data_IF_146832260989
#
_entry.id   IF_146832260989
#
_cell.length_a   1.000
_cell.length_b   1.000
_cell.length_c   1.000
_cell.angle_alpha   90.00
_cell.angle_beta   90.00
_cell.angle_gamma   90.00
#
_symmetry.space_group_name_H-M   'P 1'
#
loop_
_entity.id
_entity.type
_entity.pdbx_description
1 polymer ?
#
# COMPACT_ATOMS: atom_id res chain seq x y z
N UNK A 1 14.42 12.91 12.26
CA UNK A 1 12.82 13.55 11.17
C UNK A 1 12.93 12.32 10.14
N UNK A 2 12.53 11.23 10.15
CA UNK A 2 12.16 10.14 9.43
C UNK A 2 11.22 9.30 9.17
N UNK A 3 9.82 10.11 9.46
CA UNK A 3 8.65 9.54 8.89
C UNK A 3 7.70 10.01 7.76
N UNK A 4 8.40 11.21 7.31
CA UNK A 4 7.89 11.12 5.42
C UNK A 4 8.73 10.28 4.68
N UNK A 5 10.27 10.37 4.74
CA UNK A 5 10.81 8.99 3.93
C UNK A 5 9.86 7.85 3.87
N UNK A 6 9.35 7.34 5.15
CA UNK A 6 8.88 5.98 5.40
C UNK A 6 7.42 5.86 4.30
N UNK A 7 6.99 7.13 4.22
CA UNK A 7 5.19 7.15 3.88
C UNK A 7 5.62 7.48 2.05
N UNK A 8 6.87 8.43 1.99
CA UNK A 8 6.94 8.65 0.61
C UNK A 8 7.22 7.16 -0.54
N UNK A 9 7.92 6.67 0.15
CA UNK A 9 8.44 4.97 -0.53
C UNK A 9 6.96 3.96 -0.10
N UNK A 10 6.57 3.61 0.83
CA UNK A 10 5.18 3.66 0.44
C UNK A 10 4.37 4.02 -0.74
N UNK A 11 3.76 5.09 -0.96
CA UNK A 11 3.37 5.60 -1.41
C UNK A 11 4.06 4.95 -3.07
N UNK A 12 5.53 5.12 -3.24
CA UNK A 12 5.63 4.96 -4.32
C UNK A 12 5.30 3.51 -5.16
N UNK A 13 5.89 2.18 -3.66
CA UNK A 13 5.83 1.56 -3.95
C UNK A 13 4.24 0.74 -4.35
N UNK A 14 3.49 1.18 -4.18
CA UNK A 14 1.50 0.87 -3.66
C UNK A 14 1.49 1.46 -4.99
N UNK A 15 2.00 2.55 -5.64
CA UNK A 15 1.65 3.52 -7.05
C UNK A 15 2.35 2.12 -8.58
N UNK A 16 3.09 1.76 -7.93
CA UNK A 16 4.04 0.89 -8.85
C UNK A 16 3.37 -0.34 -9.05
N UNK A 17 3.01 -0.84 -8.01
CA UNK A 17 2.38 -1.65 -8.77
C UNK A 17 0.67 -1.95 -9.09
N UNK A 18 0.18 -1.55 -8.43
CA UNK A 18 -1.78 -1.00 -8.72
C UNK A 18 -2.19 0.16 -9.13
N UNK A 19 -0.98 1.37 -9.17
CA UNK A 19 -1.13 2.73 -9.58
C UNK A 19 -2.17 3.29 -8.44
N UNK A 20 -2.57 4.61 -9.03
CA UNK A 20 -3.00 5.32 -8.16
C UNK A 20 -4.57 4.61 -7.33
N UNK A 21 -5.07 4.05 -8.43
CA UNK A 21 -6.52 3.24 -8.24
C UNK A 21 -5.99 2.47 -6.97
N UNK A 22 -4.89 1.39 -6.67
CA UNK A 22 -4.72 0.78 -5.41
C UNK A 22 -4.47 1.27 -4.20
N UNK A 23 -3.61 2.65 -4.37
CA UNK A 23 -4.00 3.73 -3.28
C UNK A 23 -5.36 3.90 -2.72
N UNK A 24 -6.17 4.20 -3.81
CA UNK A 24 -7.10 4.39 -3.34
C UNK A 24 -8.17 3.85 -2.27
N UNK A 25 -7.39 2.47 -2.59
CA UNK A 25 -8.34 1.70 -1.25
C UNK A 25 -8.41 1.98 -0.06
N UNK A 26 -7.27 2.48 0.60
CA UNK A 26 -6.83 3.17 1.63
C UNK A 26 -7.65 4.25 2.30
N UNK A 27 -9.06 5.05 1.32
CA UNK A 27 -9.69 5.59 1.60
C UNK A 27 -10.97 5.46 1.78
N UNK A 28 -11.54 4.01 1.25
CA UNK A 28 -12.40 3.48 1.29
C UNK A 28 -12.65 2.85 2.66
N UNK A 29 -11.89 2.57 3.14
CA UNK A 29 -12.57 1.74 4.53
C UNK A 29 -11.44 2.35 5.89
N UNK A 30 -11.21 2.38 7.21
CA UNK A 30 -10.75 3.19 7.95
C UNK A 30 -9.90 1.84 8.28
N UNK A 31 -10.27 0.16 7.75
CA UNK A 31 -9.63 -0.58 8.41
C UNK A 31 -8.41 -0.69 6.88
N UNK A 32 -8.84 0.00 6.32
CA UNK A 32 -7.78 -0.46 4.93
C UNK A 32 -6.53 0.66 5.23
N UNK A 33 -6.17 1.47 6.25
CA UNK A 33 -5.12 1.69 6.54
C UNK A 33 -4.13 0.96 6.57
N UNK A 34 -3.20 1.47 6.13
CA UNK A 34 -1.68 0.62 6.35
C UNK A 34 -1.03 0.60 7.71
N UNK A 35 -0.88 -0.24 8.24
CA UNK A 35 -0.35 0.01 9.44
C UNK A 35 1.49 -0.38 9.92
N UNK A 36 1.98 0.55 10.57
CA UNK A 36 3.59 0.93 10.42
C UNK A 36 4.57 -0.32 9.86
N UNK A 37 3.95 -1.87 10.30
CA UNK A 37 4.70 -2.71 9.22
C UNK A 37 4.36 -2.73 8.06
N UNK A 38 3.00 -2.58 7.61
CA UNK A 38 2.63 -2.30 5.85
C UNK A 38 3.50 -1.44 5.68
N UNK A 39 3.64 0.25 6.06
CA UNK A 39 4.20 1.11 5.73
C UNK A 39 6.31 0.72 5.57
N UNK A 40 6.57 -0.12 6.00
CA UNK A 40 7.76 -0.60 6.53
C UNK A 40 7.92 -1.73 5.06
N UNK A 41 6.90 -2.37 5.13
CA UNK A 41 7.21 -3.20 3.96
C UNK A 41 5.93 -3.34 2.77
N UNK A 42 5.68 -2.34 1.82
CA UNK A 42 4.60 -2.25 1.08
C UNK A 42 3.96 -3.44 0.67
N UNK A 43 4.77 -4.28 0.33
CA UNK A 43 4.05 -5.81 0.10
C UNK A 43 2.88 -6.37 0.26
N UNK A 44 3.46 -6.21 2.50
CA UNK A 44 2.42 -6.92 2.56
C UNK A 44 1.58 -6.35 2.51
N UNK A 45 1.13 -4.72 2.51
CA UNK A 45 -0.32 -4.19 2.29
C UNK A 45 -1.01 -4.24 1.03
N UNK A 46 0.18 -4.30 0.06
CA UNK A 46 -0.21 -5.12 -1.10
C UNK A 46 -0.95 -6.45 -1.59
N UNK A 47 -0.20 -7.28 -0.74
CA UNK A 47 -1.01 -8.22 -0.96
C UNK A 47 -2.39 -8.80 -0.44
N UNK A 48 -2.25 -7.67 1.22
CA UNK A 48 -3.66 -8.08 1.65
C UNK A 48 -4.96 -7.31 0.96
N UNK A 49 -4.49 -6.07 0.12
CA UNK A 49 -5.90 -4.84 -0.36
C UNK A 49 -5.94 -5.01 -2.42
N UNK A 50 -4.43 -5.30 -2.77
CA UNK A 50 -3.95 -5.54 -4.48
C UNK A 50 -5.31 -6.48 -4.55
N UNK A 51 -5.88 -6.57 -6.15
CA UNK A 51 -6.50 -7.61 -6.19
C UNK A 51 -5.67 -9.00 -6.18
N UNK A 52 -6.29 -9.81 -6.11
CA UNK A 52 -5.87 -11.13 -5.83
C UNK A 52 -4.84 -11.66 -7.37
N UNK A 53 -3.86 -11.88 -7.37
CA UNK A 53 -2.88 -11.88 -8.35
C UNK A 53 -3.25 -13.48 -9.05
N UNK A 54 -4.62 -13.46 -9.82
CA UNK A 54 -4.97 -14.81 -10.61
C UNK A 54 -4.00 -14.59 -11.59
N UNK A 55 -2.59 -15.83 -11.08
CA UNK A 55 -2.06 -16.47 -11.88
C UNK A 55 -2.49 -17.00 -13.02
N UNK A 56 -2.76 -16.59 -14.49
CA UNK A 56 -3.20 -17.33 -15.78
C UNK A 56 -2.20 -18.76 -16.09
#
# INVERSE_FOLDING_TARGET
MAQYEQGERFIEAVENVGGPELLNRAFEDPLHLPTLVEIRDPSLWIARLGPAVTAA
#
